data_IF_493991153449
#
_entry.id   IF_493991153449
#
_cell.length_a   1.000
_cell.length_b   1.000
_cell.length_c   1.000
_cell.angle_alpha   90.00
_cell.angle_beta   90.00
_cell.angle_gamma   90.00
#
_symmetry.space_group_name_H-M   'P 1'
#
loop_
_entity.id
_entity.type
_entity.pdbx_description
1 polymer ?
#
# COMPACT_ATOMS: atom_id res chain seq x y z
N UNK A 1 -3.75 -15.10 2.53
CA UNK A 1 -4.19 -14.47 1.31
C UNK A 1 -3.14 -14.45 0.13
N UNK A 2 -2.85 -15.48 -0.72
CA UNK A 2 -1.88 -15.16 -1.25
C UNK A 2 -2.53 -15.81 -2.64
N UNK A 3 -3.91 -15.60 -3.20
CA UNK A 3 -4.66 -16.76 -4.29
C UNK A 3 -5.94 -16.07 -4.89
N UNK A 4 -6.14 -14.34 -4.53
CA UNK A 4 -7.01 -14.02 -5.37
C UNK A 4 -6.88 -13.41 -6.11
N UNK A 5 -7.36 -14.23 -7.51
CA UNK A 5 -6.78 -13.11 -8.82
C UNK A 5 -7.94 -12.55 -9.25
N UNK A 6 -8.81 -11.71 -8.25
CA UNK A 6 -9.64 -10.45 -8.54
C UNK A 6 -9.72 -9.48 -8.03
N UNK A 7 -8.86 -9.44 -6.83
CA UNK A 7 -8.88 -8.22 -5.85
C UNK A 7 -8.36 -6.73 -6.34
N UNK A 8 -7.56 -6.62 -7.79
CA UNK A 8 -7.20 -5.63 -8.47
C UNK A 8 -8.21 -5.41 -8.89
N UNK A 9 -9.17 -6.38 -9.44
CA UNK A 9 -10.27 -5.66 -10.63
C UNK A 9 -11.60 -5.56 -9.32
N UNK A 10 -11.73 -5.95 -8.06
CA UNK A 10 -12.63 -6.04 -7.51
C UNK A 10 -12.29 -4.24 -6.46
N UNK A 11 -11.31 -3.52 -6.16
CA UNK A 11 -10.53 -2.46 -5.48
C UNK A 11 -10.79 -1.67 -6.78
N UNK A 12 -10.33 -1.54 -7.87
CA UNK A 12 -10.45 -1.10 -8.83
C UNK A 12 -12.32 -0.41 -9.14
N UNK A 13 -12.65 -1.22 -9.32
CA UNK A 13 -14.24 -1.07 -9.41
C UNK A 13 -14.91 -0.57 -8.01
N UNK A 14 -14.40 -0.23 -6.80
CA UNK A 14 -15.00 -0.84 -5.71
C UNK A 14 -14.96 1.21 -5.62
N UNK A 15 -13.72 1.32 -5.78
CA UNK A 15 -13.12 2.83 -5.65
C UNK A 15 -13.14 3.47 -6.75
N UNK A 16 -13.08 3.30 -7.68
CA UNK A 16 -12.69 4.45 -9.28
C UNK A 16 -11.44 4.41 -9.41
N UNK A 17 -10.37 3.63 -8.93
CA UNK A 17 -9.27 3.72 -9.33
C UNK A 17 -8.44 2.99 -10.77
N UNK A 18 -7.87 3.39 -11.98
CA UNK A 18 -7.40 1.94 -12.54
C UNK A 18 -6.55 0.85 -11.76
N UNK A 19 -6.70 -0.49 -12.87
CA UNK A 19 -6.46 -1.47 -12.40
C UNK A 19 -5.01 -1.55 -12.15
N UNK A 20 -3.97 -0.90 -12.95
CA UNK A 20 -2.83 -0.94 -13.26
C UNK A 20 -2.16 -0.01 -11.17
N UNK A 21 -3.03 1.06 -11.33
CA UNK A 21 -2.29 1.75 -9.96
C UNK A 21 -2.22 0.53 -8.74
N UNK A 22 -3.71 -0.18 -8.92
CA UNK A 22 -3.76 -0.77 -7.67
C UNK A 22 -2.88 -2.20 -7.39
N UNK A 23 -2.82 -2.98 -8.94
CA UNK A 23 -1.79 -3.59 -9.05
C UNK A 23 -0.20 -3.37 -8.58
N UNK A 24 -0.01 -1.72 -8.61
CA UNK A 24 1.44 -1.28 -8.44
C UNK A 24 1.82 -1.58 -7.09
N UNK A 25 0.65 -0.98 -6.58
CA UNK A 25 0.64 -0.89 -4.83
C UNK A 25 0.67 -2.36 -4.35
N UNK A 26 -0.13 -3.15 -4.82
CA UNK A 26 -0.50 -4.70 -4.20
C UNK A 26 1.37 -5.60 -4.76
N UNK A 27 2.04 -5.14 -5.81
CA UNK A 27 3.42 -5.54 -5.74
C UNK A 27 4.15 -4.70 -4.89
N UNK A 28 4.37 -3.54 -4.63
CA UNK A 28 5.05 -2.93 -3.42
C UNK A 28 4.94 -3.23 -1.94
N UNK A 29 3.37 -3.36 -2.00
CA UNK A 29 3.30 -4.08 -0.48
C UNK A 29 3.55 -5.37 -0.20
N UNK A 30 3.10 -6.27 -0.98
CA UNK A 30 3.26 -7.68 -0.99
C UNK A 30 3.88 -8.60 -1.59
N UNK A 31 4.67 -8.03 -2.43
CA UNK A 31 5.64 -9.48 -3.19
C UNK A 31 6.80 -8.68 -3.91
N UNK A 32 7.21 -7.34 -3.50
CA UNK A 32 8.52 -6.63 -3.86
C UNK A 32 9.67 -6.43 -3.26
N UNK A 33 10.58 -6.83 -3.52
CA UNK A 33 11.81 -6.55 -2.70
C UNK A 33 12.07 -4.93 -2.31
N UNK A 34 12.78 -4.77 -1.07
CA UNK A 34 12.82 -3.45 -1.10
C UNK A 34 14.34 -3.68 -0.23
N UNK A 35 14.99 -2.59 -0.61
CA UNK A 35 16.40 -2.06 0.12
C UNK A 35 16.17 -1.31 1.60
N UNK A 36 16.52 -2.05 2.67
CA UNK A 36 15.80 -1.44 4.06
C UNK A 36 17.21 -1.34 4.44
N UNK A 37 17.33 -0.50 5.96
CA UNK A 37 18.12 -0.21 6.34
C UNK A 37 19.44 -1.84 6.91
N UNK A 38 18.52 -2.86 7.07
CA UNK A 38 19.37 -4.07 7.54
C UNK A 38 18.82 -5.00 6.44
N UNK A 39 19.30 -4.76 5.21
CA UNK A 39 19.03 -5.71 4.08
C UNK A 39 18.10 -5.28 2.69
N UNK A 40 18.64 -6.24 2.32
CA UNK A 40 17.44 -6.34 0.92
C UNK A 40 15.80 -7.86 1.41
N UNK A 41 15.03 -7.21 1.18
CA UNK A 41 14.11 -8.34 1.52
C UNK A 41 12.51 -7.51 1.75
N UNK A 42 11.58 -8.24 1.47
CA UNK A 42 9.74 -7.97 1.86
C UNK A 42 9.92 -7.48 3.20
N UNK A 43 8.61 -6.94 2.88
CA UNK A 43 7.77 -6.14 4.35
C UNK A 43 7.62 -7.48 4.98
N UNK A 44 7.33 -6.65 6.05
CA UNK A 44 6.90 -8.11 7.47
C UNK A 44 5.11 -7.66 7.06
N UNK A 45 4.27 -9.00 7.49
CA UNK A 45 2.92 -9.07 7.24
C UNK A 45 2.53 -7.62 8.70
N UNK A 46 1.48 -6.70 8.03
CA UNK A 46 0.93 -6.06 8.90
C UNK A 46 -0.66 -6.28 8.56
N UNK A 47 -1.13 -6.30 10.26
CA UNK A 47 -2.59 -6.59 10.13
C UNK A 47 -3.44 -5.23 9.74
N UNK A 48 -2.97 -4.31 10.17
CA UNK A 48 -3.87 -2.66 9.82
C UNK A 48 -3.62 -2.76 8.12
N UNK A 49 -2.89 -3.27 7.58
CA UNK A 49 -3.20 -2.75 5.91
C UNK A 49 -3.63 -4.20 5.52
N UNK A 50 -3.97 -5.48 6.02
CA UNK A 50 -4.33 -6.62 5.31
C UNK A 50 -6.13 -5.88 5.51
N UNK A 51 -6.22 -5.64 6.81
CA UNK A 51 -7.81 -5.35 7.19
C UNK A 51 -8.18 -4.05 6.19
N UNK A 52 -7.45 -3.35 6.15
CA UNK A 52 -7.75 -1.80 4.99
C UNK A 52 -7.62 -2.63 3.43
N UNK A 53 -6.90 -3.48 2.94
CA UNK A 53 -7.06 -4.26 1.76
C UNK A 53 -8.20 -5.22 1.62
N UNK A 54 -8.42 -5.54 3.07
CA UNK A 54 -10.00 -6.49 3.09
C UNK A 54 -11.01 -5.71 2.79
N UNK A 55 -11.45 -4.34 3.61
CA UNK A 55 -12.51 -3.58 2.95
C UNK A 55 -12.32 -2.77 1.76
N UNK A 56 -11.38 -2.52 1.30
CA UNK A 56 -11.17 -2.38 -0.19
C UNK A 56 -11.70 -3.61 -1.17
N UNK A 57 -11.53 -4.76 -1.09
CA UNK A 57 -12.13 -5.63 -2.26
C UNK A 57 -13.39 -5.96 -1.75
N UNK A 58 -14.13 -5.33 -0.45
CA UNK A 58 -15.05 -6.36 -0.03
C UNK A 58 -16.06 -4.70 -0.87
N UNK A 59 -15.52 -3.92 -1.02
CA UNK A 59 -15.94 -2.52 -1.01
C UNK A 59 -17.29 -1.93 0.04
N UNK A 60 -17.06 -2.37 0.96
CA UNK A 60 -17.82 -1.92 2.10
C UNK A 60 -17.64 -1.50 3.36
N UNK A 61 -17.80 -0.49 3.91
CA UNK A 61 -17.02 0.01 5.21
C UNK A 61 -15.29 0.51 4.84
N UNK A 62 -15.29 1.33 3.74
CA UNK A 62 -14.14 1.85 3.41
C UNK A 62 -14.14 3.35 4.06
N UNK A 63 -12.88 2.92 4.74
CA UNK A 63 -12.61 4.13 5.29
C UNK A 63 -11.80 5.26 4.38
N UNK A 64 -11.32 6.54 4.67
CA UNK A 64 -10.48 7.98 4.46
C UNK A 64 -9.55 7.09 4.59
N UNK A 65 -8.90 6.26 5.73
CA UNK A 65 -7.55 5.93 5.86
C UNK A 65 -6.87 4.97 5.01
N UNK A 66 -8.17 3.79 4.47
CA UNK A 66 -7.57 3.01 3.42
C UNK A 66 -7.42 3.52 1.83
N UNK A 67 -7.60 4.79 1.38
CA UNK A 67 -7.27 5.19 0.24
C UNK A 67 -6.48 6.17 0.55
N UNK A 68 -5.68 6.74 1.77
CA UNK A 68 -4.82 7.22 2.38
C UNK A 68 -3.54 6.65 2.04
N UNK A 69 -3.97 4.81 2.83
CA UNK A 69 -2.53 3.59 2.07
C UNK A 69 -2.42 3.88 0.76
N UNK A 70 -3.43 3.65 -0.45
CA UNK A 70 -3.30 3.92 -1.02
C UNK A 70 -2.61 4.52 -2.28
N UNK A 71 -2.72 6.29 -1.53
CA UNK A 71 -2.13 6.98 -1.93
C UNK A 71 -0.95 7.14 -1.40
N UNK A 72 -0.34 6.65 -0.15
CA UNK A 72 1.23 6.69 0.37
C UNK A 72 1.63 5.65 -0.19
N UNK A 73 0.89 4.35 -0.60
CA UNK A 73 2.29 3.28 -1.13
C UNK A 73 2.54 3.14 -2.71
N UNK A 74 1.42 3.79 -3.26
CA UNK A 74 1.61 4.60 -4.39
C UNK A 74 2.73 5.42 -5.12
N UNK A 75 2.93 6.62 -4.31
CA UNK A 75 4.04 7.51 -4.02
C UNK A 75 5.12 7.09 -3.69
N UNK A 76 5.08 6.59 -2.46
CA UNK A 76 6.53 5.52 -2.40
C UNK A 76 7.02 4.49 -3.33
N UNK A 77 5.97 3.94 -3.88
CA UNK A 77 6.86 2.94 -4.70
C UNK A 77 7.25 4.03 -6.00
N UNK A 78 6.52 4.48 -6.49
CA UNK A 78 7.07 5.55 -7.43
C UNK A 78 8.03 6.06 -7.13
N UNK A 79 8.38 6.76 -6.44
CA UNK A 79 9.36 7.32 -5.60
C UNK A 79 11.04 6.59 -5.71
N UNK A 80 10.87 5.10 -5.14
CA UNK A 80 11.72 4.49 -5.24
C UNK A 80 12.14 3.56 -6.45
N UNK A 81 11.15 3.88 -7.43
CA UNK A 81 11.74 3.45 -8.67
C UNK A 81 12.28 4.19 -9.45
N UNK A 82 11.98 5.62 -9.39
CA UNK A 82 12.57 7.22 -10.23
C UNK A 82 13.46 6.96 -9.87
N UNK A 83 13.82 7.02 -8.33
CA UNK A 83 15.23 7.57 -7.64
C UNK A 83 16.30 6.85 -7.23
N UNK A 84 15.66 5.70 -7.27
CA UNK A 84 16.69 4.18 -6.96
C UNK A 84 16.93 4.61 -5.38
N UNK A 85 16.08 4.93 -4.78
CA UNK A 85 16.74 5.00 -3.22
C UNK A 85 16.18 3.84 -2.26
N UNK A 86 17.04 3.68 -1.21
CA UNK A 86 15.80 2.58 -0.31
C UNK A 86 14.67 3.18 0.37
N UNK A 87 14.08 2.13 0.78
CA UNK A 87 12.40 2.24 1.11
C UNK A 87 12.26 3.28 2.34
N UNK A 88 12.94 3.52 3.21
CA UNK A 88 12.93 4.54 4.46
C UNK A 88 13.60 5.91 3.61
N UNK A 89 13.75 6.26 2.81
CA UNK A 89 14.36 7.41 1.90
C UNK A 89 12.84 7.63 1.20
N UNK A 90 12.19 6.52 0.67
CA UNK A 90 10.96 6.92 -0.13
C UNK A 90 9.65 7.16 0.68
N UNK A 91 9.82 6.39 2.21
CA UNK A 91 9.08 6.89 2.92
C UNK A 91 8.80 7.69 3.84
N UNK A 92 9.89 8.53 3.76
CA UNK A 92 10.19 9.91 4.15
C UNK A 92 9.71 10.84 3.57
N UNK A 93 10.08 10.53 2.29
CA UNK A 93 9.61 11.56 1.37
C UNK A 93 8.10 11.45 1.03
N UNK A 94 7.31 10.25 1.43
CA UNK A 94 5.74 10.31 0.93
C UNK A 94 5.11 10.94 2.16
N UNK A 95 5.92 10.95 3.33
CA UNK A 95 5.24 11.87 4.52
C UNK A 95 5.55 13.34 4.18
N UNK A 96 6.40 13.77 3.91
CA UNK A 96 6.87 15.03 3.84
C UNK A 96 6.37 15.91 2.35
N UNK A 97 5.66 14.64 1.82
CA UNK A 97 4.72 15.53 0.62
C UNK A 97 3.53 15.20 1.17
N UNK A 98 2.87 15.37 2.39
CA UNK A 98 1.36 15.02 2.80
C UNK A 98 0.92 13.90 2.53
N UNK A 99 1.13 13.01 2.14
CA UNK A 99 0.19 11.58 1.92
C UNK A 99 0.39 10.53 2.99
N UNK A 100 0.34 11.26 4.36
CA UNK A 100 0.76 10.08 5.68
C UNK A 100 -0.73 9.26 5.84
N UNK A 101 -0.40 8.04 5.62
CA UNK A 101 -0.88 6.97 6.12
C UNK A 101 -0.92 6.65 8.00
N UNK A 102 -1.97 6.63 8.60
CA UNK A 102 -2.09 6.38 10.09
C UNK A 102 -2.83 5.43 10.28
N UNK A 103 -2.50 3.90 10.94
CA UNK A 103 -3.23 2.97 11.21
C UNK A 103 -4.30 3.23 11.82
N UNK A 104 -5.23 2.45 11.96
CA UNK A 104 -6.23 2.82 12.75
C UNK A 104 -5.70 2.54 14.18
N UNK A 105 -5.76 3.67 15.27
CA UNK A 105 -5.47 3.22 16.47
C UNK A 105 -5.96 2.13 16.54
N UNK A 106 -5.32 0.92 17.22
CA UNK A 106 -6.06 -0.11 17.58
C UNK A 106 -6.97 0.32 18.98
N UNK A 107 -8.46 -0.17 18.70
CA UNK A 107 -9.21 0.00 19.26
C UNK A 107 -9.05 -0.61 20.38
N UNK A 108 -8.24 -0.28 21.68
CA UNK A 108 -8.11 -1.42 23.02
C UNK A 108 -9.76 -1.69 23.52
#
# INVERSE_FOLDING_TARGET
MRANNNDIEKIAANIGLPKWKIARIKDHLFYKSHKKDNGVGRFDADPDMADAWERLIEGKNIKSNDIDLLNHEFFESRFEGIFKTNYRTAHDKTIESGRVWFPPKGEE
#
